data_IF_738756566975
#
_entry.id   IF_738756566975
#
_cell.length_a   1.000
_cell.length_b   1.000
_cell.length_c   1.000
_cell.angle_alpha   90.00
_cell.angle_beta   90.00
_cell.angle_gamma   90.00
#
_symmetry.space_group_name_H-M   'P 1'
#
loop_
_entity.id
_entity.type
_entity.pdbx_description
1 polymer ?
#
# COMPACT_ATOMS: atom_id res chain seq x y z
N UNK A 1 -49.50 -75.88 6.56
CA UNK A 1 -48.48 -74.92 7.15
C UNK A 1 -47.34 -75.19 6.08
N UNK A 2 -46.71 -73.63 6.11
CA UNK A 2 -45.40 -73.72 5.31
C UNK A 2 -44.09 -74.11 6.09
N UNK A 3 -43.11 -74.97 5.87
CA UNK A 3 -41.88 -75.11 5.62
C UNK A 3 -41.20 -74.30 4.51
N UNK A 4 -39.84 -74.13 5.57
CA UNK A 4 -38.73 -73.71 4.66
C UNK A 4 -37.96 -74.45 3.48
N UNK A 5 -37.85 -73.61 2.77
CA UNK A 5 -36.74 -74.13 1.42
C UNK A 5 -36.03 -73.05 0.69
N UNK A 6 -34.81 -73.05 1.50
CA UNK A 6 -33.16 -72.46 0.91
C UNK A 6 -33.39 -71.32 -0.79
N UNK A 7 -32.86 -70.47 -0.25
CA UNK A 7 -32.24 -69.82 -1.33
C UNK A 7 -30.83 -69.70 -1.28
N UNK A 8 -29.88 -69.94 -2.58
CA UNK A 8 -28.46 -70.59 -2.62
C UNK A 8 -27.79 -68.94 -2.64
N UNK A 9 -26.91 -69.24 -1.95
CA UNK A 9 -25.50 -68.20 -2.40
C UNK A 9 -25.28 -67.77 -3.66
N UNK A 10 -25.36 -66.76 -4.15
CA UNK A 10 -24.61 -66.06 -5.14
C UNK A 10 -23.26 -64.75 -4.51
N UNK A 11 -22.08 -65.23 -4.72
CA UNK A 11 -21.02 -64.42 -4.68
C UNK A 11 -20.40 -63.99 -6.22
N UNK A 12 -20.59 -62.58 -5.43
CA UNK A 12 -19.87 -61.50 -6.56
C UNK A 12 -18.75 -61.01 -5.64
N UNK A 13 -17.73 -61.28 -5.96
CA UNK A 13 -16.99 -60.47 -5.74
C UNK A 13 -17.07 -58.88 -5.39
N UNK A 14 -16.37 -58.44 -4.45
CA UNK A 14 -16.50 -56.80 -4.18
C UNK A 14 -14.30 -56.52 -4.92
N UNK A 15 -14.66 -55.97 -6.23
CA UNK A 15 -13.43 -55.34 -6.39
C UNK A 15 -13.25 -53.95 -5.61
N UNK A 16 -11.96 -54.53 -5.13
CA UNK A 16 -11.19 -53.00 -4.24
C UNK A 16 -10.95 -51.99 -5.26
N UNK A 17 -11.52 -50.64 -5.15
CA UNK A 17 -11.14 -49.34 -5.44
C UNK A 17 -9.45 -48.99 -5.25
N UNK A 18 -9.06 -49.06 -6.20
CA UNK A 18 -8.08 -47.90 -5.99
C UNK A 18 -8.02 -47.24 -5.05
N UNK A 19 -6.99 -46.98 -3.79
CA UNK A 19 -6.81 -45.74 -2.83
C UNK A 19 -6.30 -45.19 -3.36
N UNK A 20 -6.73 -43.98 -3.92
CA UNK A 20 -6.29 -42.69 -4.00
C UNK A 20 -5.05 -41.69 -2.38
N UNK A 21 -4.00 -42.26 -2.99
CA UNK A 21 -3.23 -41.69 -1.77
C UNK A 21 -3.21 -40.22 -2.21
N UNK A 22 -4.10 -39.29 -1.16
CA UNK A 22 -4.16 -38.21 -0.82
C UNK A 22 -2.83 -37.86 -0.49
N UNK A 23 -1.77 -37.00 -1.03
CA UNK A 23 -0.89 -36.18 -0.96
C UNK A 23 -1.32 -34.76 0.16
N UNK A 24 -0.97 -34.78 1.24
CA UNK A 24 -1.26 -33.39 1.77
C UNK A 24 -0.77 -32.51 1.23
N UNK A 25 -1.53 -31.49 0.86
CA UNK A 25 -1.07 -30.15 -0.20
C UNK A 25 -0.09 -29.43 1.37
N UNK A 26 0.75 -29.43 0.71
CA UNK A 26 1.91 -28.21 1.30
C UNK A 26 0.71 -27.20 1.69
N UNK A 27 0.61 -26.91 2.89
CA UNK A 27 -0.18 -25.65 3.13
C UNK A 27 0.88 -24.55 3.04
N UNK A 28 0.88 -23.24 2.67
CA UNK A 28 1.85 -22.62 2.11
C UNK A 28 1.02 -21.40 3.49
N UNK A 29 1.38 -21.25 4.43
CA UNK A 29 1.27 -20.99 5.42
C UNK A 29 2.37 -19.63 5.49
N UNK A 30 1.67 -18.87 5.09
CA UNK A 30 2.47 -17.26 4.92
C UNK A 30 0.55 -16.60 5.79
N UNK A 31 0.77 -17.06 6.61
CA UNK A 31 -0.34 -16.31 7.68
C UNK A 31 -0.26 -14.89 7.62
N UNK A 32 -0.67 -14.55 7.39
CA UNK A 32 -0.81 -12.80 7.63
C UNK A 32 -0.98 -12.37 9.11
N UNK A 33 0.34 -11.59 9.70
CA UNK A 33 0.20 -11.02 10.50
C UNK A 33 -0.42 -10.02 11.16
N UNK A 34 -1.24 -9.46 12.02
CA UNK A 34 -1.77 -8.45 12.54
C UNK A 34 -0.88 -7.76 13.57
N UNK A 35 -0.81 -6.33 13.74
CA UNK A 35 -0.46 -5.96 14.54
C UNK A 35 -1.17 -4.81 15.13
N UNK A 36 -0.95 -4.76 16.99
CA UNK A 36 -1.87 -3.65 17.55
C UNK A 36 -1.40 -3.01 18.49
N UNK A 37 -1.70 -1.69 18.11
CA UNK A 37 -0.72 -0.69 18.77
C UNK A 37 -1.85 -0.19 20.06
N UNK A 38 -1.27 0.23 21.74
CA UNK A 38 -1.70 0.73 22.75
C UNK A 38 -0.51 2.11 23.01
N UNK A 39 -0.79 2.98 23.02
CA UNK A 39 -0.11 4.26 23.59
C UNK A 39 -1.02 4.87 24.76
N UNK A 40 -0.32 4.81 26.18
CA UNK A 40 -0.48 5.78 26.84
C UNK A 40 -0.14 6.90 27.08
N UNK A 41 -0.80 7.91 27.35
CA UNK A 41 -0.74 9.32 26.93
C UNK A 41 0.06 9.95 28.63
N UNK A 42 0.69 10.80 28.93
CA UNK A 42 1.28 11.53 30.39
C UNK A 42 -0.41 12.71 30.38
N UNK A 43 -0.90 13.03 29.43
CA UNK A 43 -1.85 14.14 30.16
C UNK A 43 -3.59 13.56 29.50
N UNK A 44 -3.22 12.12 29.94
CA UNK A 44 -4.90 11.23 29.51
C UNK A 44 -4.44 9.99 30.43
N UNK A 45 -4.36 9.91 31.70
CA UNK A 45 -4.21 8.73 32.79
C UNK A 45 -5.34 7.21 32.18
N UNK A 46 -6.52 8.06 32.10
CA UNK A 46 -7.68 7.34 31.87
C UNK A 46 -7.82 5.86 31.04
N UNK A 47 -7.33 6.71 29.74
CA UNK A 47 -7.48 5.61 28.75
C UNK A 47 -6.39 5.52 27.80
N UNK A 48 -5.94 4.15 27.20
CA UNK A 48 -5.12 4.31 26.03
C UNK A 48 -5.74 4.74 24.79
N UNK A 49 -4.89 5.12 24.08
CA UNK A 49 -5.06 5.51 22.16
C UNK A 49 -4.56 4.00 21.74
N UNK A 50 -5.92 3.30 20.91
CA UNK A 50 -5.70 1.75 20.79
C UNK A 50 -5.95 2.03 19.54
N UNK A 51 -4.79 1.14 18.28
CA UNK A 51 -5.54 0.79 17.02
C UNK A 51 -5.17 -0.45 16.81
N UNK A 52 -5.91 -1.21 16.03
CA UNK A 52 -5.32 -2.59 15.97
C UNK A 52 -5.60 -3.10 14.12
N UNK A 53 -5.09 -4.15 14.23
CA UNK A 53 -5.40 -4.59 12.78
C UNK A 53 -3.77 -3.62 11.55
N UNK A 54 -2.48 -2.98 12.04
CA UNK A 54 -1.82 -2.97 11.42
C UNK A 54 -1.09 -3.93 10.62
N UNK A 55 -0.49 -3.70 9.25
CA UNK A 55 0.44 -4.53 8.66
C UNK A 55 1.86 -4.10 9.00
N UNK A 56 2.86 -5.14 8.89
CA UNK A 56 4.24 -4.70 9.28
C UNK A 56 4.65 -3.33 8.96
N UNK A 57 4.39 -3.16 7.92
CA UNK A 57 5.05 -2.04 6.99
C UNK A 57 3.90 -0.86 7.29
N UNK A 58 2.69 -0.71 8.37
CA UNK A 58 2.08 0.15 8.61
C UNK A 58 2.23 0.29 9.97
N UNK A 59 2.50 -0.39 10.66
CA UNK A 59 3.44 -0.42 12.26
C UNK A 59 4.33 0.70 11.93
N UNK A 60 5.55 0.10 11.03
CA UNK A 60 6.69 0.39 11.04
C UNK A 60 6.86 1.73 10.74
N UNK A 61 5.94 2.41 9.58
CA UNK A 61 5.80 3.85 9.40
C UNK A 61 5.22 4.82 10.06
N UNK A 62 4.12 4.28 10.95
CA UNK A 62 3.20 4.87 11.51
C UNK A 62 3.67 5.47 12.45
N UNK A 63 4.07 4.30 13.12
CA UNK A 63 4.45 3.90 14.64
C UNK A 63 5.75 4.26 15.18
N UNK A 64 6.48 2.98 14.53
CA UNK A 64 7.98 3.14 15.35
C UNK A 64 8.64 3.97 14.46
N UNK A 65 8.57 4.34 13.17
CA UNK A 65 10.02 5.31 12.71
C UNK A 65 9.46 6.40 13.44
N UNK A 66 8.48 7.02 13.54
CA UNK A 66 7.79 8.31 14.31
C UNK A 66 8.34 8.29 15.48
N UNK A 67 8.31 7.25 16.58
CA UNK A 67 8.50 6.99 18.00
C UNK A 67 9.89 6.96 18.00
N UNK A 68 10.72 5.87 17.12
CA UNK A 68 12.35 6.39 16.99
C UNK A 68 12.84 7.63 17.10
N UNK A 69 12.45 8.48 15.65
CA UNK A 69 12.63 9.59 15.39
C UNK A 69 12.47 10.97 16.76
N UNK A 70 11.68 10.72 17.63
CA UNK A 70 10.93 11.29 18.26
C UNK A 70 10.20 12.55 17.38
N UNK A 71 9.30 11.65 16.92
CA UNK A 71 8.14 12.89 16.21
C UNK A 71 7.29 12.35 16.16
N UNK A 72 5.85 13.27 16.00
CA UNK A 72 4.57 13.39 16.30
C UNK A 72 3.83 11.96 15.61
N UNK A 73 3.05 11.55 16.63
CA UNK A 73 2.49 10.30 15.99
C UNK A 73 0.86 10.53 15.30
N UNK A 74 0.25 9.98 13.96
CA UNK A 74 -1.17 10.28 14.12
C UNK A 74 -2.04 9.15 14.15
N UNK A 75 -2.91 8.99 15.45
CA UNK A 75 -3.48 7.76 15.50
C UNK A 75 -5.17 8.09 15.72
N UNK A 76 -5.98 7.29 15.33
CA UNK A 76 -7.59 7.61 15.26
C UNK A 76 -7.82 9.71 15.10
N UNK A 77 -7.12 10.16 14.05
CA UNK A 77 -6.74 11.23 13.61
C UNK A 77 -6.40 12.36 14.94
N UNK A 78 -6.09 11.57 15.91
CA UNK A 78 -5.57 12.51 17.18
C UNK A 78 -3.50 12.44 16.68
N UNK A 79 -3.22 13.76 16.66
CA UNK A 79 -1.69 14.12 16.89
C UNK A 79 -0.88 13.75 18.22
N UNK A 80 -0.55 12.57 18.63
CA UNK A 80 0.33 12.85 19.88
C UNK A 80 1.76 12.46 19.66
N UNK A 81 1.58 13.94 20.61
CA UNK A 81 3.22 14.66 21.16
C UNK A 81 4.13 13.59 21.44
N UNK A 82 5.62 13.61 20.98
CA UNK A 82 6.62 12.70 21.44
C UNK A 82 6.55 12.95 23.06
N UNK A 83 6.60 13.72 23.56
CA UNK A 83 6.92 14.39 24.91
C UNK A 83 5.72 13.71 25.75
N UNK A 84 4.73 13.73 25.36
CA UNK A 84 3.45 13.21 25.87
C UNK A 84 2.98 12.10 25.92
N UNK A 85 3.85 11.14 24.87
CA UNK A 85 3.66 9.83 25.04
C UNK A 85 4.60 8.99 26.82
N UNK A 86 3.70 8.16 27.38
CA UNK A 86 4.02 7.47 28.29
C UNK A 86 4.43 6.00 28.32
N UNK A 87 3.94 5.79 27.77
CA UNK A 87 4.02 4.02 27.15
C UNK A 87 3.53 3.72 25.84
N UNK A 88 3.75 2.54 25.06
CA UNK A 88 3.85 2.34 23.88
C UNK A 88 3.91 0.90 23.99
N UNK A 89 3.18 -0.46 23.40
CA UNK A 89 2.80 -1.51 23.90
C UNK A 89 2.20 -1.74 22.52
N UNK A 90 2.94 -3.04 21.88
CA UNK A 90 2.62 -3.19 20.66
C UNK A 90 2.43 -4.87 20.91
N UNK A 91 1.08 -5.20 20.31
CA UNK A 91 0.88 -6.81 20.67
C UNK A 91 0.77 -7.66 18.89
N UNK A 92 1.09 -8.78 18.59
CA UNK A 92 0.78 -9.33 17.53
C UNK A 92 0.19 -10.72 17.76
N UNK A 93 -0.87 -10.79 16.46
CA UNK A 93 -2.14 -11.83 16.05
C UNK A 93 -1.59 -12.37 14.74
N UNK A 94 -2.09 -13.85 14.77
CA UNK A 94 -2.45 -14.08 13.59
C UNK A 94 -3.72 -14.18 13.12
N UNK A 95 -4.63 -14.20 14.35
CA UNK A 95 -5.88 -13.30 13.93
C UNK A 95 -6.34 -11.67 13.75
N UNK A 96 -7.03 -12.27 13.17
CA UNK A 96 -7.72 -10.37 12.67
C UNK A 96 -8.75 -9.77 14.33
N UNK A 97 -8.38 -8.42 14.56
CA UNK A 97 -8.96 -8.06 15.99
C UNK A 97 -10.44 -8.28 16.11
N UNK A 98 -10.97 -8.54 15.18
CA UNK A 98 -12.42 -8.96 14.60
C UNK A 98 -13.11 -10.18 15.15
N UNK A 99 -12.29 -10.98 15.10
CA UNK A 99 -12.08 -12.43 15.00
C UNK A 99 -11.78 -12.57 17.03
N UNK A 100 -10.85 -11.56 17.36
CA UNK A 100 -10.58 -11.98 18.67
C UNK A 100 -11.64 -11.26 19.03
N UNK A 101 -12.30 -10.07 19.07
CA UNK A 101 -13.21 -9.49 19.70
C UNK A 101 -14.59 -10.73 19.75
N UNK A 102 -15.09 -11.17 18.23
CA UNK A 102 -16.13 -12.30 18.50
C UNK A 102 -16.16 -13.41 19.56
N UNK A 103 -14.68 -13.64 19.69
CA UNK A 103 -14.08 -14.84 20.65
C UNK A 103 -14.49 -13.73 22.23
N UNK A 104 -14.12 -12.73 22.60
CA UNK A 104 -14.44 -12.07 23.78
C UNK A 104 -16.19 -12.13 23.63
N UNK A 105 -16.63 -12.11 23.34
CA UNK A 105 -18.29 -11.75 23.22
C UNK A 105 -18.51 -13.00 23.26
N UNK A 106 -18.42 -14.11 22.91
CA UNK A 106 -18.69 -15.43 23.22
C UNK A 106 -18.33 -15.68 24.33
N UNK A 107 -17.65 -15.87 24.90
CA UNK A 107 -16.95 -16.32 26.13
C UNK A 107 -17.71 -15.45 27.21
N UNK A 108 -17.71 -13.87 27.26
CA UNK A 108 -18.84 -12.89 27.83
C UNK A 108 -20.08 -13.54 28.09
N UNK A 109 -20.54 -13.65 26.61
CA UNK A 109 -21.81 -14.12 26.68
C UNK A 109 -22.31 -16.01 27.72
N UNK A 110 -21.27 -16.26 27.58
CA UNK A 110 -21.27 -17.50 28.44
C UNK A 110 -20.86 -17.62 30.05
N UNK A 111 -20.46 -16.21 30.28
CA UNK A 111 -20.32 -15.82 31.77
C UNK A 111 -21.49 -15.46 32.56
N UNK A 112 -21.66 -15.85 33.79
CA UNK A 112 -22.24 -15.48 34.71
C UNK A 112 -22.06 -14.10 35.51
N UNK A 113 -21.09 -13.43 35.08
CA UNK A 113 -19.97 -12.27 35.70
C UNK A 113 -20.37 -10.76 34.48
N UNK A 114 -21.73 -10.42 35.18
CA UNK A 114 -21.56 -9.33 34.23
C UNK A 114 -20.87 -7.97 34.56
N UNK A 115 -19.63 -7.81 33.75
CA UNK A 115 -19.21 -6.49 34.13
C UNK A 115 -19.64 -5.38 33.97
N UNK A 116 -19.88 -4.36 34.41
CA UNK A 116 -20.42 -2.74 34.35
C UNK A 116 -19.54 -1.81 33.90
N UNK A 117 -19.04 -1.55 32.84
CA UNK A 117 -17.87 -0.55 32.70
C UNK A 117 -16.36 -1.63 32.14
N UNK A 118 -15.49 -1.05 31.75
CA UNK A 118 -14.40 -2.10 31.67
C UNK A 118 -13.57 -1.41 30.58
N UNK A 119 -12.53 -1.79 29.91
CA UNK A 119 -11.63 -1.48 28.55
C UNK A 119 -12.14 -1.89 27.23
N UNK A 120 -12.26 -1.15 26.04
CA UNK A 120 -12.58 -1.64 24.92
C UNK A 120 -12.67 -2.73 24.26
N UNK A 121 -13.54 -3.24 23.50
CA UNK A 121 -13.20 -4.32 22.71
C UNK A 121 -11.84 -4.54 22.23
N UNK A 122 -11.44 -3.80 21.06
CA UNK A 122 -10.32 -3.37 20.65
C UNK A 122 -9.44 -3.61 21.54
N UNK A 123 -8.89 -2.81 22.84
CA UNK A 123 -8.26 -3.32 23.85
C UNK A 123 -8.08 -4.09 24.46
N UNK A 124 -9.27 -4.97 24.50
CA UNK A 124 -9.30 -6.15 24.92
C UNK A 124 -8.83 -7.57 24.24
N UNK A 125 -9.27 -6.90 22.92
CA UNK A 125 -7.89 -7.49 21.68
C UNK A 125 -6.90 -7.26 21.53
N UNK A 126 -6.17 -6.66 21.24
CA UNK A 126 -4.41 -5.96 21.23
C UNK A 126 -4.16 -6.80 22.91
N UNK A 127 -4.66 -6.75 23.64
CA UNK A 127 -4.44 -7.53 25.11
C UNK A 127 -4.19 -9.14 25.27
N UNK A 128 -5.10 -9.26 24.30
CA UNK A 128 -4.57 -11.27 24.35
C UNK A 128 -4.22 -11.44 23.10
N UNK A 129 -3.47 -10.05 22.52
CA UNK A 129 -2.21 -10.96 21.37
C UNK A 129 -0.71 -10.85 21.81
N UNK A 130 -0.04 -11.07 21.69
CA UNK A 130 1.08 -11.42 21.90
C UNK A 130 2.01 -10.37 21.63
N UNK A 131 2.66 -9.92 23.39
CA UNK A 131 3.57 -8.65 22.89
C UNK A 131 4.72 -8.71 22.89
N UNK A 132 5.01 -8.23 21.75
CA UNK A 132 5.77 -7.72 21.38
C UNK A 132 7.12 -6.52 20.83
N UNK A 133 6.79 -5.80 22.10
CA UNK A 133 7.02 -4.28 22.53
C UNK A 133 8.37 -4.45 22.30
N UNK A 134 9.04 -4.93 23.02
CA UNK A 134 10.26 -5.09 23.45
C UNK A 134 11.12 -5.50 21.83
N UNK A 135 10.90 -6.52 21.36
CA UNK A 135 11.50 -6.91 20.24
C UNK A 135 11.45 -5.95 19.40
N UNK A 136 10.58 -4.77 18.97
CA UNK A 136 10.65 -3.95 18.06
C UNK A 136 11.14 -2.56 18.65
N UNK A 137 10.94 -2.45 19.85
CA UNK A 137 11.46 -1.10 20.13
C UNK A 137 12.24 -1.05 21.46
N UNK A 138 13.89 -0.82 20.83
CA UNK A 138 14.87 -0.79 21.93
C UNK A 138 15.23 0.10 22.41
N UNK A 139 15.13 1.13 22.73
CA UNK A 139 15.20 2.50 23.26
C UNK A 139 13.94 3.66 23.62
N UNK A 140 14.00 4.53 24.55
CA UNK A 140 13.08 5.60 25.08
C UNK A 140 12.81 6.51 23.74
N UNK A 141 11.65 7.04 23.31
CA UNK A 141 11.48 7.80 22.79
C UNK A 141 12.30 8.99 21.91
N UNK A 142 12.46 8.77 20.89
CA UNK A 142 13.70 9.98 19.82
C UNK A 142 15.11 8.88 20.10
N UNK A 143 15.28 7.56 20.57
CA UNK A 143 16.42 7.56 20.75
C UNK A 143 17.46 7.33 19.62
N UNK A 144 16.57 7.37 18.47
CA UNK A 144 17.67 7.42 17.10
C UNK A 144 17.81 8.84 16.85
N UNK A 145 16.73 9.72 17.46
CA UNK A 145 17.19 11.11 16.89
C UNK A 145 18.60 11.82 16.62
N UNK A 146 18.55 11.63 15.50
CA UNK A 146 19.95 12.14 15.31
C UNK A 146 20.98 11.47 14.59
N UNK A 147 20.44 10.21 14.74
CA UNK A 147 21.68 8.50 14.32
C UNK A 147 20.69 8.71 13.62
N UNK A 148 20.53 9.25 12.75
CA UNK A 148 20.19 8.56 11.02
C UNK A 148 20.08 7.22 11.09
N UNK A 149 19.18 6.44 11.29
CA UNK A 149 19.03 5.19 10.73
C UNK A 149 19.67 4.87 9.35
N UNK A 150 21.01 4.87 8.77
CA UNK A 150 21.20 4.16 7.93
C UNK A 150 20.49 2.65 7.64
N UNK A 151 19.09 2.98 6.76
CA UNK A 151 18.14 1.72 7.23
C UNK A 151 19.41 0.88 6.37
N UNK A 152 20.26 0.04 6.60
CA UNK A 152 20.33 -1.47 6.35
C UNK A 152 19.01 -2.39 6.55
N UNK A 153 18.40 -1.79 5.22
CA UNK A 153 17.33 -3.02 4.46
C UNK A 153 18.67 -3.88 4.31
N UNK A 154 18.39 -5.27 4.73
CA UNK A 154 18.70 -6.53 4.05
C UNK A 154 18.39 -6.50 2.64
N UNK A 155 18.59 -5.06 1.91
CA UNK A 155 18.30 -5.32 0.41
C UNK A 155 20.10 -5.28 0.64
N UNK A 156 20.16 -6.37 -0.46
CA UNK A 156 20.42 -6.12 -2.03
C UNK A 156 19.38 -5.09 -2.07
N UNK A 157 20.28 -3.78 -1.75
CA UNK A 157 19.74 -2.75 -2.44
C UNK A 157 21.31 -2.62 -3.54
N UNK A 158 20.99 -3.70 -4.54
CA UNK A 158 21.61 -2.65 -6.28
C UNK A 158 20.71 -1.15 -5.80
N UNK A 159 21.56 -0.25 -5.89
CA UNK A 159 21.41 1.03 -6.19
C UNK A 159 20.01 0.68 -7.22
N UNK A 160 18.87 1.18 -6.89
CA UNK A 160 17.59 0.83 -7.61
C UNK A 160 17.31 1.98 -8.43
N UNK A 161 18.05 2.60 -9.04
CA UNK A 161 17.98 3.82 -9.77
C UNK A 161 16.91 3.91 -10.89
N UNK A 162 15.76 2.33 -10.71
CA UNK A 162 15.12 2.66 -11.18
C UNK A 162 13.89 3.33 -11.05
N UNK A 163 13.45 4.18 -12.05
CA UNK A 163 12.08 5.02 -11.88
C UNK A 163 11.37 4.70 -12.27
N UNK A 164 9.60 4.31 -12.00
CA UNK A 164 8.65 4.27 -12.75
C UNK A 164 7.67 5.88 -13.61
N UNK A 165 7.98 5.13 -15.42
CA UNK A 165 7.30 6.07 -16.42
C UNK A 165 5.93 6.08 -16.47
N UNK A 166 4.80 6.49 -15.88
CA UNK A 166 3.77 6.39 -16.49
C UNK A 166 3.27 7.39 -17.33
N UNK A 167 2.90 7.47 -18.71
CA UNK A 167 2.21 7.56 -20.02
C UNK A 167 1.27 7.78 -21.21
N UNK A 168 0.41 8.59 -21.67
CA UNK A 168 -0.34 8.00 -22.55
C UNK A 168 -0.25 7.55 -23.42
N UNK A 169 -0.20 8.37 -24.83
CA UNK A 169 -0.17 8.12 -26.31
C UNK A 169 0.72 9.23 -27.19
N UNK A 170 1.05 10.59 -25.95
CA UNK A 170 2.43 11.35 -26.58
C UNK A 170 3.72 10.25 -26.05
N UNK A 171 4.16 10.20 -27.81
CA UNK A 171 5.30 9.29 -27.50
C UNK A 171 6.86 10.02 -27.59
N UNK A 172 6.61 11.27 -28.17
CA UNK A 172 7.30 12.61 -27.60
C UNK A 172 7.94 12.46 -26.48
N UNK A 173 7.14 12.88 -25.75
CA UNK A 173 7.43 13.26 -24.80
C UNK A 173 7.55 12.06 -23.62
N UNK A 174 7.59 10.93 -23.44
CA UNK A 174 7.83 9.87 -23.44
C UNK A 174 9.03 9.70 -23.44
N UNK A 175 9.42 9.65 -24.87
CA UNK A 175 10.50 9.25 -25.12
C UNK A 175 11.69 10.72 -24.96
N UNK A 176 11.63 11.99 -24.93
CA UNK A 176 12.18 12.49 -24.44
C UNK A 176 12.41 12.53 -22.63
N UNK A 177 11.63 12.14 -22.10
CA UNK A 177 12.30 11.51 -20.82
C UNK A 177 12.47 10.57 -20.22
N UNK A 178 12.46 9.30 -20.94
CA UNK A 178 13.14 8.29 -21.34
C UNK A 178 14.64 8.32 -21.61
N UNK A 179 15.14 9.23 -22.29
CA UNK A 179 16.65 9.59 -22.73
C UNK A 179 17.25 10.42 -21.24
N UNK A 180 16.48 11.61 -20.93
CA UNK A 180 16.53 12.44 -19.75
C UNK A 180 16.93 11.85 -18.65
N UNK A 181 16.39 10.64 -18.17
CA UNK A 181 16.13 9.74 -16.86
C UNK A 181 17.44 9.02 -17.44
N UNK A 182 17.79 8.30 -18.54
CA UNK A 182 18.85 7.43 -18.38
C UNK A 182 20.40 8.33 -18.21
N UNK A 183 20.29 9.39 -19.11
CA UNK A 183 21.53 10.42 -19.29
C UNK A 183 22.19 11.02 -17.75
N UNK A 184 20.88 10.96 -17.17
CA UNK A 184 21.30 11.53 -16.01
C UNK A 184 21.41 9.70 -14.41
N UNK A 185 21.68 8.79 -15.08
CA UNK A 185 21.89 7.73 -14.17
C UNK A 185 20.74 6.57 -13.96
N UNK A 186 19.79 6.93 -14.37
CA UNK A 186 17.85 6.02 -13.52
C UNK A 186 17.64 5.66 -14.62
N UNK A 187 17.35 4.37 -14.45
CA UNK A 187 16.66 3.63 -15.39
C UNK A 187 15.08 3.67 -15.08
N UNK A 188 14.59 4.11 -16.34
CA UNK A 188 13.09 4.32 -16.32
C UNK A 188 12.23 2.94 -17.01
N UNK A 189 11.57 2.36 -16.22
CA UNK A 189 10.75 1.40 -16.36
C UNK A 189 8.83 2.42 -17.09
N UNK A 190 9.28 1.69 -18.31
CA UNK A 190 7.89 2.08 -19.05
C UNK A 190 7.36 0.96 -19.77
N UNK A 191 6.27 0.24 -18.79
CA UNK A 191 5.32 -0.67 -18.65
C UNK A 191 4.89 -1.63 -20.17
N UNK A 192 4.84 -0.57 -21.18
CA UNK A 192 4.54 -1.45 -22.37
C UNK A 192 6.07 -1.99 -22.96
N UNK A 193 7.30 -1.62 -23.07
CA UNK A 193 8.31 -1.91 -22.84
C UNK A 193 8.76 -3.27 -22.22
N UNK A 194 8.14 -3.68 -21.41
CA UNK A 194 8.08 -5.05 -20.41
C UNK A 194 7.85 -6.42 -21.31
N UNK A 195 8.13 -7.27 -20.79
CA UNK A 195 7.27 -8.73 -21.49
C UNK A 195 6.35 -8.64 -20.62
N UNK A 196 4.82 -9.16 -21.48
CA UNK A 196 3.56 -9.46 -21.23
C UNK A 196 3.63 -10.94 -19.94
N UNK A 197 4.45 -11.65 -20.57
CA UNK A 197 4.37 -12.77 -19.46
C UNK A 197 3.29 -13.84 -19.28
N UNK A 198 1.82 -13.41 -19.72
CA UNK A 198 1.15 -14.04 -19.75
C UNK A 198 -0.16 -13.47 -18.92
N UNK A 199 0.90 -12.07 -18.07
CA UNK A 199 -0.22 -11.55 -17.21
C UNK A 199 -1.03 -10.49 -17.69
N UNK A 200 -2.03 -10.22 -16.58
CA UNK A 200 -3.00 -8.89 -16.99
C UNK A 200 -2.22 -7.82 -17.13
N UNK A 201 -2.76 -6.49 -17.53
CA UNK A 201 -1.88 -5.15 -17.27
C UNK A 201 -1.76 -4.85 -15.91
N UNK A 202 -2.58 -4.86 -14.96
CA UNK A 202 -2.62 -4.68 -13.58
C UNK A 202 -1.52 -5.86 -13.07
N UNK A 203 -1.27 -6.86 -13.09
CA UNK A 203 -0.63 -7.64 -12.59
C UNK A 203 1.03 -7.29 -13.18
N UNK A 204 1.04 -7.38 -14.34
CA UNK A 204 2.82 -6.63 -15.09
C UNK A 204 2.92 -5.19 -14.53
N UNK A 205 1.71 -4.30 -14.35
CA UNK A 205 1.85 -3.02 -13.65
C UNK A 205 2.76 -3.33 -12.34
N UNK A 206 1.81 -4.31 -11.18
CA UNK A 206 2.17 -4.43 -9.89
C UNK A 206 3.57 -4.99 -10.21
N UNK A 207 3.66 -5.96 -10.48
CA UNK A 207 4.95 -6.33 -10.68
C UNK A 207 6.48 -5.42 -10.97
N UNK A 208 6.20 -4.81 -11.80
CA UNK A 208 7.25 -3.66 -12.18
C UNK A 208 7.36 -2.37 -11.36
N UNK A 209 6.29 -2.19 -10.71
CA UNK A 209 5.87 -0.83 -9.83
C UNK A 209 6.74 -0.77 -8.37
N UNK A 210 8.24 -2.18 -8.25
CA UNK A 210 8.91 -1.89 -7.29
C UNK A 210 9.94 -0.85 -7.20
N UNK A 211 9.52 0.48 -7.24
CA UNK A 211 10.30 1.73 -7.75
C UNK A 211 10.64 2.32 -6.65
N UNK A 212 11.46 3.55 -6.38
CA UNK A 212 11.65 4.78 -5.77
C UNK A 212 11.30 5.55 -6.05
N UNK A 213 10.80 6.30 -7.31
CA UNK A 213 10.17 7.37 -7.86
C UNK A 213 9.89 6.96 -8.93
N UNK A 214 8.68 7.83 -9.20
CA UNK A 214 7.09 7.93 -10.51
C UNK A 214 7.39 9.61 -11.45
N UNK A 215 7.19 9.18 -12.38
CA UNK A 215 7.30 10.30 -13.53
C UNK A 215 5.85 9.88 -13.93
N UNK A 216 4.96 11.10 -13.80
CA UNK A 216 3.50 10.69 -14.70
C UNK A 216 3.81 12.11 -15.65
N UNK A 217 3.59 11.82 -16.56
CA UNK A 217 3.15 12.51 -17.90
C UNK A 217 1.50 12.91 -18.15
N UNK A 218 1.30 13.71 -18.15
CA UNK A 218 -0.46 14.50 -17.95
C UNK A 218 -0.14 15.49 -19.56
N UNK A 219 -0.51 14.38 -20.32
CA UNK A 219 -0.60 14.74 -21.84
C UNK A 219 -2.60 14.93 -21.98
N UNK A 220 -2.58 15.75 -23.11
CA UNK A 220 -4.07 16.01 -23.43
C UNK A 220 -4.34 15.11 -24.36
N UNK A 221 -4.37 13.83 -24.09
CA UNK A 221 -5.02 12.00 -24.69
C UNK A 221 -6.43 12.39 -24.57
N UNK A 222 -7.24 12.68 -23.86
CA UNK A 222 -8.62 12.35 -24.01
C UNK A 222 -9.20 13.23 -23.63
N UNK A 223 -11.07 13.86 -24.29
CA UNK A 223 -11.76 14.60 -23.96
C UNK A 223 -12.90 14.35 -22.74
N UNK A 224 -12.35 15.50 -22.05
CA UNK A 224 -13.30 15.28 -20.88
C UNK A 224 -15.03 16.36 -21.00
N UNK A 225 -15.84 15.57 -20.61
CA UNK A 225 -17.29 15.83 -20.60
C UNK A 225 -18.14 15.18 -19.96
N UNK A 226 -19.10 15.86 -19.24
CA UNK A 226 -20.27 15.32 -18.57
C UNK A 226 -21.21 14.97 -19.32
N UNK A 227 -22.37 14.48 -18.71
CA UNK A 227 -23.12 13.66 -19.28
C UNK A 227 -24.03 14.34 -20.15
N UNK A 228 -24.52 15.36 -18.97
CA UNK A 228 -25.15 16.49 -19.55
C UNK A 228 -24.68 17.43 -20.42
N UNK A 229 -23.61 17.52 -20.71
CA UNK A 229 -22.91 18.22 -21.26
C UNK A 229 -23.29 17.83 -23.08
N UNK A 230 -22.75 16.60 -23.00
CA UNK A 230 -23.08 15.74 -23.88
C UNK A 230 -24.27 15.77 -24.58
N UNK A 231 -25.15 15.16 -23.76
CA UNK A 231 -26.40 15.31 -24.57
C UNK A 231 -26.82 16.74 -24.92
N UNK A 232 -26.33 18.04 -24.15
CA UNK A 232 -26.77 19.34 -25.10
C UNK A 232 -25.86 19.38 -25.96
N UNK A 233 -25.13 18.81 -26.28
CA UNK A 233 -24.23 19.02 -27.47
C UNK A 233 -24.90 19.30 -28.91
N UNK A 234 -24.49 20.96 -29.09
CA UNK A 234 -25.09 21.38 -30.80
C UNK A 234 -23.88 20.71 -31.72
N UNK A 235 -23.67 19.83 -32.06
CA UNK A 235 -23.14 19.26 -33.45
C UNK A 235 -22.08 20.80 -33.67
N UNK A 236 -23.17 21.62 -33.89
CA UNK A 236 -22.21 22.98 -35.15
C UNK A 236 -21.61 23.72 -34.51
N UNK A 237 -21.83 23.52 -33.13
CA UNK A 237 -21.04 24.58 -31.91
C UNK A 237 -19.31 24.22 -31.70
N UNK A 238 -18.55 25.22 -31.92
CA UNK A 238 -17.28 24.81 -31.45
C UNK A 238 -17.17 25.30 -30.11
N UNK A 239 -17.45 24.02 -29.21
CA UNK A 239 -17.34 24.44 -27.83
C UNK A 239 -15.82 24.03 -27.31
N UNK A 240 -15.46 24.89 -26.74
CA UNK A 240 -13.99 24.41 -26.09
C UNK A 240 -13.84 22.87 -25.21
N UNK A 241 -13.45 21.93 -25.60
CA UNK A 241 -13.26 20.87 -24.99
C UNK A 241 -12.44 20.58 -24.29
N UNK A 242 -12.44 19.84 -22.84
CA UNK A 242 -11.87 19.54 -21.47
C UNK A 242 -10.90 19.02 -22.04
N UNK A 243 -9.55 18.64 -22.55
CA UNK A 243 -8.48 17.87 -22.67
C UNK A 243 -7.88 17.41 -21.42
N UNK A 244 -7.86 16.26 -21.03
CA UNK A 244 -7.48 15.39 -19.65
C UNK A 244 -6.38 14.59 -20.08
N UNK A 245 -5.32 14.44 -19.38
CA UNK A 245 -4.57 12.96 -19.62
C UNK A 245 -5.36 11.42 -19.35
N UNK A 246 -4.87 10.59 -19.77
CA UNK A 246 -5.68 9.23 -20.29
C UNK A 246 -6.22 8.65 -19.03
N UNK A 247 -7.11 7.93 -18.80
CA UNK A 247 -8.19 7.74 -17.32
C UNK A 247 -6.99 6.95 -16.65
N UNK A 248 -5.63 5.68 -17.35
CA UNK A 248 -4.99 4.76 -17.17
C UNK A 248 -3.95 5.45 -16.08
N UNK A 249 -3.36 6.99 -16.64
CA UNK A 249 -2.33 7.51 -16.43
C UNK A 249 -2.75 7.86 -15.24
N UNK A 250 -3.89 8.31 -14.60
CA UNK A 250 -4.60 9.01 -14.00
C UNK A 250 -4.59 8.06 -12.56
N UNK A 251 -5.30 6.80 -13.05
CA UNK A 251 -5.42 5.54 -11.96
C UNK A 251 -3.84 5.46 -11.37
N UNK A 252 -3.11 4.98 -12.58
CA UNK A 252 -1.81 5.01 -12.15
C UNK A 252 -0.92 5.35 -11.39
N UNK A 253 -1.33 6.83 -11.49
CA UNK A 253 -0.58 8.30 -10.28
C UNK A 253 -1.69 8.01 -9.39
N UNK A 254 -2.57 7.81 -8.93
CA UNK A 254 -3.32 7.50 -7.80
C UNK A 254 -2.66 6.32 -7.16
N UNK A 255 -2.35 5.60 -7.59
CA UNK A 255 -1.68 4.06 -7.18
C UNK A 255 -0.01 4.59 -6.60
N UNK A 256 0.83 5.35 -7.06
CA UNK A 256 2.02 5.71 -6.91
C UNK A 256 1.74 6.75 -5.89
N UNK A 257 1.24 7.40 -5.91
CA UNK A 257 0.97 8.78 -4.59
C UNK A 257 0.55 7.91 -3.93
N UNK A 258 -0.75 6.83 -3.26
CA UNK A 258 -0.81 6.10 -2.57
C UNK A 258 0.91 4.84 -2.18
N UNK A 259 1.34 4.07 -2.73
CA UNK A 259 2.26 3.71 -2.80
C UNK A 259 3.93 4.19 -2.37
N UNK A 260 4.26 5.32 -2.65
CA UNK A 260 5.69 5.60 -2.63
C UNK A 260 5.41 7.15 -1.73
N UNK A 261 4.00 7.25 -1.81
CA UNK A 261 3.98 8.71 -0.71
C UNK A 261 3.96 10.08 -1.99
N UNK A 262 3.02 11.40 -1.73
CA UNK A 262 3.39 12.33 -2.57
C UNK A 262 4.94 12.78 -2.97
N UNK A 263 5.80 12.82 -2.07
CA UNK A 263 7.07 13.39 -2.62
C UNK A 263 7.98 12.49 -3.09
N UNK A 264 7.54 11.23 -3.43
CA UNK A 264 7.97 10.38 -4.30
C UNK A 264 7.52 10.26 -5.87
N UNK A 265 6.97 11.15 -5.93
CA UNK A 265 6.06 11.13 -7.43
C UNK A 265 5.99 12.46 -7.75
N UNK A 266 6.48 12.86 -9.45
CA UNK A 266 6.16 13.92 -10.09
C UNK A 266 5.38 14.20 -11.53
N UNK A 267 4.95 14.83 -11.12
CA UNK A 267 3.88 14.87 -12.83
C UNK A 267 4.41 16.12 -13.61
N UNK A 268 4.70 15.75 -14.77
CA UNK A 268 5.36 16.65 -16.05
C UNK A 268 3.93 16.56 -16.26
N UNK A 269 3.68 18.09 -17.27
CA UNK A 269 2.38 18.04 -17.69
C UNK A 269 2.52 18.93 -18.98
N UNK A 270 1.91 19.12 -20.37
CA UNK A 270 1.79 19.97 -21.17
C UNK A 270 0.51 20.62 -20.76
N UNK A 271 0.71 21.95 -21.80
CA UNK A 271 -0.24 23.30 -21.63
C UNK A 271 -1.49 22.46 -22.03
N UNK A 272 -2.72 23.42 -21.74
CA UNK A 272 -4.23 22.89 -21.46
C UNK A 272 -4.76 21.90 -21.35
N UNK A 273 -3.89 20.60 -20.85
CA UNK A 273 -4.59 19.51 -20.03
C UNK A 273 -4.91 19.72 -18.57
N UNK A 274 -6.19 19.47 -18.26
CA UNK A 274 -6.88 19.50 -16.94
C UNK A 274 -6.07 19.06 -16.26
N UNK A 275 -5.63 19.46 -15.21
CA UNK A 275 -4.59 18.96 -13.71
C UNK A 275 -5.96 18.45 -12.77
N UNK A 276 -5.63 17.50 -12.28
CA UNK A 276 -6.18 17.46 -10.59
C UNK A 276 -6.26 18.26 -9.51
N UNK A 277 -7.10 19.06 -9.17
CA UNK A 277 -6.83 20.15 -8.80
C UNK A 277 -6.60 20.06 -7.07
N UNK A 278 -7.14 18.61 -6.40
CA UNK A 278 -7.21 18.45 -5.45
C UNK A 278 -5.60 17.80 -4.12
N UNK A 279 -4.80 18.42 -4.79
CA UNK A 279 -3.23 17.30 -4.86
C UNK A 279 -2.55 18.22 -3.88
N UNK A 280 -2.75 18.91 -2.75
CA UNK A 280 -1.78 19.89 -1.79
C UNK A 280 -0.22 18.57 -2.27
N UNK A 281 0.56 19.19 -2.52
CA UNK A 281 2.12 18.63 -1.64
C UNK A 281 2.64 18.13 -3.16
N UNK A 282 2.03 17.89 -4.34
CA UNK A 282 2.84 17.17 -5.44
C UNK A 282 3.24 18.11 -6.13
N UNK A 283 4.53 17.63 -7.05
CA UNK A 283 4.99 18.06 -7.92
C UNK A 283 4.93 18.36 -8.79
N UNK A 284 4.51 19.08 -9.36
CA UNK A 284 4.02 19.82 -10.99
C UNK A 284 5.29 20.59 -11.94
N UNK A 285 5.19 19.95 -12.81
CA UNK A 285 6.33 20.36 -13.98
C UNK A 285 5.85 20.84 -15.36
N UNK A 286 5.19 22.01 -15.58
CA UNK A 286 4.95 22.39 -17.07
C UNK A 286 6.23 21.97 -18.00
N UNK A 287 6.05 21.06 -19.30
CA UNK A 287 6.96 20.88 -20.23
C UNK A 287 6.44 21.87 -21.82
N UNK A 288 6.97 22.69 -22.14
CA UNK A 288 7.27 23.70 -22.97
C UNK A 288 7.68 23.66 -24.31
N UNK A 289 8.58 22.44 -24.33
CA UNK A 289 9.31 21.89 -25.80
C UNK A 289 9.80 20.77 -25.23
N UNK A 290 10.69 21.13 -24.17
CA UNK A 290 11.53 19.66 -24.12
C UNK A 290 11.80 19.67 -22.76
N UNK A 291 12.28 17.99 -22.20
CA UNK A 291 12.45 17.83 -20.95
C UNK A 291 13.71 18.51 -19.94
N UNK A 292 14.55 19.47 -21.13
CA UNK A 292 15.56 20.07 -21.01
C UNK A 292 14.92 21.14 -20.43
N UNK A 293 13.95 21.29 -20.06
CA UNK A 293 13.66 22.63 -19.73
C UNK A 293 13.38 22.93 -18.49
N UNK A 294 12.70 21.46 -17.88
CA UNK A 294 12.77 21.03 -16.78
C UNK A 294 13.57 20.41 -15.83
N UNK A 295 14.94 20.04 -16.10
CA UNK A 295 15.64 18.89 -16.08
C UNK A 295 16.18 19.18 -14.84
N UNK A 296 17.06 20.71 -14.93
CA UNK A 296 17.58 21.28 -13.42
C UNK A 296 16.56 21.21 -12.13
N UNK A 297 15.38 21.38 -12.64
CA UNK A 297 14.60 21.11 -11.29
C UNK A 297 14.24 19.68 -10.68
N UNK A 298 14.09 19.13 -11.97
CA UNK A 298 14.06 17.39 -11.41
C UNK A 298 15.51 16.97 -10.84
N UNK A 299 16.40 17.43 -11.47
CA UNK A 299 17.57 16.53 -10.84
C UNK A 299 17.68 17.33 -9.24
N UNK A 300 17.59 18.47 -8.89
CA UNK A 300 17.30 18.78 -7.64
C UNK A 300 16.30 18.26 -6.48
N UNK A 301 15.49 17.98 -7.05
CA UNK A 301 14.36 17.59 -6.63
C UNK A 301 14.72 15.99 -6.28
N UNK A 302 15.02 15.14 -7.02
CA UNK A 302 15.97 13.42 -7.43
C UNK A 302 17.04 13.73 -6.08
N UNK A 303 18.11 14.60 -6.24
CA UNK A 303 18.93 14.58 -5.45
C UNK A 303 18.26 14.96 -4.16
N UNK A 304 17.15 15.90 -3.53
CA UNK A 304 16.79 15.93 -2.64
C UNK A 304 16.37 14.63 -1.45
N UNK A 305 15.47 14.08 -2.18
CA UNK A 305 15.67 12.49 -2.06
C UNK A 305 16.29 10.96 -1.74
N UNK A 306 17.35 11.60 -1.90
CA UNK A 306 18.56 10.95 -1.93
C UNK A 306 18.98 10.18 -3.45
N UNK A 307 19.06 10.14 -4.73
CA UNK A 307 18.98 9.49 -5.52
C UNK A 307 20.33 10.00 -5.94
N UNK A 308 21.54 9.39 -6.33
CA UNK A 308 22.81 9.68 -6.66
C UNK A 308 22.54 9.71 -8.65
N UNK A 309 22.28 11.52 -8.93
CA UNK A 309 22.42 11.41 -10.25
C UNK A 309 24.42 11.85 -10.81
N UNK A 310 24.39 11.27 -12.11
CA UNK A 310 25.39 11.32 -13.12
C UNK A 310 25.05 12.61 -13.82
N UNK A 311 26.17 13.69 -13.42
CA UNK A 311 25.71 14.81 -14.27
C UNK A 311 27.14 15.36 -15.07
#
# INVERSE_FOLDING_TARGET
>A
MKNRTTVAASSRTLRQAPRLLYKPVRANTNTKMNYHVRISLKSQKSSDETKNDFSEEQLLVRVIEPYEQGEPIIMNGKTIQPNDIDRIQISKSSESSEQIIEKIKIENRNSNVISIGGPSYAWRAASRANDVTDELISGPVGYKKGKTPKKTITSNKKSNNKVFVVHGHDTGLKNDIDIFLRDIGLEPVILHRQADEGLTIIEKFEKHSDVSYAFILLTPDDVGMTVFEYEKHDKDKDKEFELRARQNVIFEFGYFAAKLGRRNVCCIYKDGVTLPNDIAGLLYKKVTESVDSIGYEIIKELRAIGFKIEV
#
